data_IF_442746071470
#
_entry.id   IF_442746071470
#
_cell.length_a   1.000
_cell.length_b   1.000
_cell.length_c   1.000
_cell.angle_alpha   90.00
_cell.angle_beta   90.00
_cell.angle_gamma   90.00
#
_symmetry.space_group_name_H-M   'P 1'
#
loop_
_entity.id
_entity.type
_entity.pdbx_description
1 polymer ?
#
# COMPACT_ATOMS: atom_id res chain seq x y z
N UNK A 1 47.85 -68.98 -17.67
CA UNK A 1 47.67 -68.58 -16.45
C UNK A 1 47.39 -67.09 -16.05
N UNK A 2 46.30 -66.29 -16.23
CA UNK A 2 45.98 -65.28 -15.67
C UNK A 2 46.45 -64.02 -16.30
N UNK A 3 45.64 -63.35 -17.22
CA UNK A 3 44.53 -62.34 -17.28
C UNK A 3 44.83 -61.81 -16.15
N UNK A 4 45.25 -60.10 -16.65
CA UNK A 4 45.47 -58.91 -15.91
C UNK A 4 45.35 -57.95 -16.75
N UNK A 5 44.45 -56.70 -16.68
CA UNK A 5 44.65 -55.56 -17.28
C UNK A 5 44.25 -54.93 -18.61
N UNK A 6 42.81 -54.44 -18.77
CA UNK A 6 42.30 -54.33 -19.80
C UNK A 6 41.11 -53.34 -18.86
N UNK A 7 40.91 -53.01 -17.70
CA UNK A 7 39.59 -53.08 -17.25
C UNK A 7 40.20 -51.48 -16.03
N UNK A 8 41.43 -51.37 -16.10
CA UNK A 8 42.16 -50.60 -14.87
C UNK A 8 42.37 -49.15 -15.65
N UNK A 9 42.43 -49.32 -17.15
CA UNK A 9 42.91 -48.17 -17.91
C UNK A 9 41.26 -47.01 -18.39
N UNK A 10 40.18 -48.05 -18.01
CA UNK A 10 38.87 -47.68 -18.81
C UNK A 10 37.94 -46.82 -17.49
N UNK A 11 38.60 -47.32 -16.12
CA UNK A 11 38.08 -46.88 -15.23
C UNK A 11 38.53 -45.85 -15.05
N UNK A 12 39.76 -45.44 -15.24
CA UNK A 12 40.76 -43.95 -15.02
C UNK A 12 39.95 -43.02 -16.10
N UNK A 13 39.86 -43.49 -17.11
CA UNK A 13 39.76 -42.36 -18.20
C UNK A 13 38.05 -41.87 -17.81
N UNK A 14 37.43 -43.12 -17.68
CA UNK A 14 36.36 -42.39 -17.20
C UNK A 14 35.58 -41.56 -16.25
N UNK A 15 36.23 -41.98 -14.81
CA UNK A 15 37.04 -41.40 -13.74
C UNK A 15 37.46 -39.42 -13.80
N UNK A 16 38.40 -39.37 -14.68
CA UNK A 16 38.89 -38.26 -14.86
C UNK A 16 37.58 -37.29 -16.02
N UNK A 17 37.01 -37.77 -16.68
CA UNK A 17 35.52 -37.28 -17.36
C UNK A 17 34.54 -36.82 -16.48
N UNK A 18 34.37 -37.67 -15.44
CA UNK A 18 33.57 -37.01 -14.76
C UNK A 18 33.90 -36.21 -13.81
N UNK A 19 35.19 -36.28 -13.30
CA UNK A 19 36.20 -35.08 -12.50
C UNK A 19 35.75 -33.29 -13.02
N UNK A 20 36.39 -33.65 -14.74
CA UNK A 20 36.28 -32.56 -15.87
C UNK A 20 34.78 -31.74 -15.04
N UNK A 21 33.90 -32.80 -15.62
CA UNK A 21 32.07 -32.06 -15.77
C UNK A 21 32.06 -31.40 -14.65
N UNK A 22 32.74 -31.87 -13.61
CA UNK A 22 32.23 -31.10 -12.28
C UNK A 22 33.13 -29.67 -11.46
N UNK A 23 33.39 -29.08 -13.04
CA UNK A 23 33.96 -27.65 -12.41
C UNK A 23 32.29 -26.89 -11.92
N UNK A 24 31.82 -27.02 -11.03
CA UNK A 24 31.22 -26.12 -10.80
C UNK A 24 31.55 -24.85 -11.74
N UNK A 25 30.65 -24.51 -12.12
CA UNK A 25 30.80 -22.48 -12.76
C UNK A 25 30.47 -21.64 -11.31
N UNK A 26 31.58 -21.48 -10.91
CA UNK A 26 31.39 -20.21 -10.53
C UNK A 26 30.59 -19.31 -10.79
N UNK A 27 29.45 -19.27 -10.67
CA UNK A 27 28.67 -17.82 -10.50
C UNK A 27 29.41 -17.11 -10.09
N UNK A 28 30.02 -16.17 -10.96
CA UNK A 28 30.86 -15.02 -10.53
C UNK A 28 29.65 -14.04 -10.33
N UNK A 29 29.53 -13.91 -8.81
CA UNK A 29 28.87 -13.29 -8.05
C UNK A 29 29.37 -11.89 -8.55
N UNK A 30 28.62 -11.43 -9.71
CA UNK A 30 28.99 -9.78 -9.80
C UNK A 30 28.23 -9.61 -8.33
N UNK A 31 29.72 -8.84 -7.64
CA UNK A 31 29.07 -8.15 -6.30
C UNK A 31 28.24 -6.88 -6.94
N UNK A 32 26.83 -6.81 -6.68
CA UNK A 32 25.94 -6.47 -7.19
C UNK A 32 26.44 -4.92 -6.07
N UNK A 33 26.87 -4.01 -6.82
CA UNK A 33 27.26 -2.60 -6.69
C UNK A 33 25.69 -2.22 -5.70
N UNK A 34 26.03 -1.96 -4.03
CA UNK A 34 25.61 -1.52 -3.13
C UNK A 34 24.85 0.15 -3.98
N UNK A 35 23.82 0.65 -5.00
CA UNK A 35 23.84 1.84 -4.74
C UNK A 35 24.21 2.98 -3.96
N UNK A 36 25.14 3.65 -4.25
CA UNK A 36 25.48 4.36 -3.30
C UNK A 36 25.21 6.15 -3.87
N UNK A 37 24.64 6.62 -3.22
CA UNK A 37 23.81 8.29 -2.96
C UNK A 37 24.86 8.93 -2.77
N UNK A 38 24.54 10.09 -2.74
CA UNK A 38 25.13 11.89 -2.53
C UNK A 38 24.52 12.72 -2.00
N UNK A 39 23.92 12.72 -1.16
CA UNK A 39 23.25 14.01 -0.59
C UNK A 39 23.68 15.48 -0.93
N UNK A 40 23.99 16.60 -1.33
CA UNK A 40 24.05 17.50 -2.32
C UNK A 40 22.96 18.29 -1.51
N UNK A 41 23.44 19.56 -0.47
CA UNK A 41 22.69 20.32 -0.25
C UNK A 41 21.86 21.10 -1.09
N UNK A 42 21.22 21.98 -1.01
CA UNK A 42 19.97 22.49 -1.75
C UNK A 42 19.54 23.77 -0.68
N UNK A 43 18.92 24.72 -1.33
CA UNK A 43 18.16 25.69 -0.94
C UNK A 43 17.23 25.32 -0.31
N UNK A 44 16.25 26.12 0.64
CA UNK A 44 16.08 25.44 0.82
C UNK A 44 14.05 26.25 -0.02
N UNK A 45 13.38 25.55 -0.68
CA UNK A 45 12.24 26.10 -1.27
C UNK A 45 11.04 25.55 -0.31
N UNK A 46 9.73 26.09 -0.96
CA UNK A 46 8.46 25.12 -0.17
C UNK A 46 7.96 25.23 -1.31
N UNK A 47 7.46 23.65 -1.01
CA UNK A 47 5.73 23.25 -1.71
C UNK A 47 4.44 23.58 -1.04
N UNK A 48 4.02 24.76 -2.12
CA UNK A 48 2.63 25.38 -1.35
C UNK A 48 1.50 24.49 -1.68
N UNK A 49 1.48 22.99 -1.55
CA UNK A 49 0.01 23.13 -2.19
C UNK A 49 -0.33 21.32 -0.97
N UNK A 50 -1.17 21.01 -1.06
CA UNK A 50 -1.99 20.04 0.26
C UNK A 50 -1.08 19.17 -0.20
N UNK A 51 -0.57 18.65 0.95
CA UNK A 51 0.05 17.03 0.14
C UNK A 51 -0.08 16.35 1.87
N UNK A 52 -0.69 15.45 1.94
CA UNK A 52 -0.88 14.60 3.17
C UNK A 52 0.32 13.56 3.95
N UNK A 53 0.25 12.42 3.25
CA UNK A 53 1.03 11.08 3.67
C UNK A 53 2.22 11.04 3.03
N UNK A 54 1.57 10.57 1.34
CA UNK A 54 3.28 10.42 -0.22
C UNK A 54 2.37 11.45 -0.93
N UNK A 55 3.12 11.96 -1.75
CA UNK A 55 3.60 12.43 -3.38
C UNK A 55 3.81 11.60 -4.59
N UNK A 56 2.46 11.32 -4.60
CA UNK A 56 2.37 10.03 -5.95
C UNK A 56 2.94 10.59 -7.30
N UNK A 57 3.84 10.03 -7.57
CA UNK A 57 4.58 10.45 -8.94
C UNK A 57 4.94 9.89 -9.71
N UNK A 58 5.06 10.23 -10.95
CA UNK A 58 5.53 9.12 -12.45
C UNK A 58 5.66 10.33 -13.81
N UNK A 59 7.07 9.49 -14.35
CA UNK A 59 7.43 10.28 -15.35
C UNK A 59 6.57 9.58 -16.47
N UNK A 60 5.81 11.24 -17.46
CA UNK A 60 4.71 10.77 -18.34
C UNK A 60 5.97 11.53 -19.72
N UNK A 61 6.62 10.69 -20.47
CA UNK A 61 7.49 10.65 -21.05
C UNK A 61 8.53 11.56 -20.51
N UNK A 62 9.01 13.24 -21.16
CA UNK A 62 10.01 13.67 -20.57
C UNK A 62 9.61 14.35 -19.57
N UNK A 63 8.63 14.35 -18.55
CA UNK A 63 8.08 15.11 -17.44
C UNK A 63 8.03 14.69 -16.62
N UNK A 64 8.11 15.05 -15.67
CA UNK A 64 7.77 14.19 -14.24
C UNK A 64 6.32 14.66 -14.09
N UNK A 65 5.21 14.30 -13.49
CA UNK A 65 4.15 14.72 -12.94
C UNK A 65 4.08 14.21 -11.40
N UNK A 66 3.52 14.95 -10.53
CA UNK A 66 2.87 14.99 -9.33
C UNK A 66 1.04 14.42 -9.08
N UNK A 67 0.79 14.03 -8.44
CA UNK A 67 -0.54 14.38 -7.89
C UNK A 67 -1.08 14.26 -6.49
N UNK A 68 -0.50 15.31 -5.78
CA UNK A 68 -0.98 15.77 -4.77
C UNK A 68 -2.24 16.07 -4.62
N UNK A 69 -2.42 15.67 -2.88
CA UNK A 69 -3.78 16.19 -2.73
C UNK A 69 -5.06 15.04 -2.27
N UNK A 70 -6.15 15.53 -2.32
CA UNK A 70 -7.24 14.39 -1.90
C UNK A 70 -8.61 15.31 -2.41
N UNK A 71 -9.39 13.72 -2.73
CA UNK A 71 -10.37 14.17 -3.89
C UNK A 71 -11.54 13.25 -3.19
N UNK A 72 -12.85 13.73 -2.68
CA UNK A 72 -14.09 13.16 -2.61
C UNK A 72 -14.73 13.66 -1.32
N UNK A 73 -15.73 13.28 -1.17
CA UNK A 73 -16.40 13.66 0.23
C UNK A 73 -16.32 12.68 1.45
N UNK A 74 -15.66 13.25 2.54
CA UNK A 74 -16.14 12.20 3.90
C UNK A 74 -16.80 13.18 4.78
N UNK A 75 -17.34 12.69 6.09
CA UNK A 75 -18.45 13.32 7.18
C UNK A 75 -17.53 14.41 7.78
N UNK A 76 -15.83 14.44 8.08
CA UNK A 76 -15.37 15.09 9.06
C UNK A 76 -14.59 15.95 8.34
N UNK A 77 -14.35 16.03 7.04
CA UNK A 77 -13.72 17.39 6.22
C UNK A 77 -14.71 17.71 5.10
N UNK A 78 -15.71 16.96 4.79
CA UNK A 78 -16.34 17.51 3.41
C UNK A 78 -15.86 16.91 2.07
N UNK A 79 -16.50 17.81 1.14
CA UNK A 79 -16.10 17.32 -0.17
C UNK A 79 -14.87 18.24 -0.80
N UNK A 80 -13.75 17.46 -1.18
CA UNK A 80 -12.57 17.77 -1.85
C UNK A 80 -12.21 17.43 -3.26
N UNK A 81 -11.64 18.70 -3.00
CA UNK A 81 -11.37 18.85 -4.77
C UNK A 81 -9.85 19.28 -5.04
N UNK A 82 -9.00 18.86 -4.13
CA UNK A 82 -7.37 19.23 -3.89
C UNK A 82 -7.08 18.10 -4.08
N UNK A 83 -7.29 16.80 -4.65
CA UNK A 83 -6.35 15.94 -5.81
C UNK A 83 -6.27 16.70 -7.03
N UNK A 84 -5.17 17.38 -7.08
CA UNK A 84 -4.65 17.77 -8.85
C UNK A 84 -3.36 17.19 -9.19
N UNK A 85 -3.06 17.83 -10.58
CA UNK A 85 -1.31 17.82 -10.73
C UNK A 85 -1.22 18.79 -11.48
N UNK A 86 0.03 18.43 -11.43
CA UNK A 86 1.30 19.40 -11.67
C UNK A 86 2.49 18.60 -12.78
N UNK A 87 3.03 19.85 -13.90
CA UNK A 87 4.03 18.51 -14.98
C UNK A 87 5.10 19.35 -14.57
N UNK A 88 6.39 19.39 -14.55
CA UNK A 88 8.12 19.65 -15.01
C UNK A 88 8.70 19.03 -16.05
N UNK A 89 9.61 19.43 -16.57
CA UNK A 89 10.78 18.69 -16.74
C UNK A 89 11.79 17.79 -15.89
N UNK A 90 11.97 18.38 -14.39
CA UNK A 90 12.55 17.79 -13.40
C UNK A 90 11.91 18.04 -12.41
N UNK A 91 11.80 17.64 -11.26
CA UNK A 91 11.95 18.02 -9.62
C UNK A 91 11.09 19.31 -9.32
N UNK A 92 12.59 19.98 -9.33
CA UNK A 92 12.61 21.36 -9.01
C UNK A 92 11.60 22.31 -9.88
N UNK A 93 10.90 22.12 -11.01
CA UNK A 93 10.19 22.77 -11.89
C UNK A 93 8.65 22.26 -11.61
N UNK A 94 8.75 20.88 -11.12
CA UNK A 94 7.43 20.71 -11.25
C UNK A 94 6.66 21.41 -9.42
N UNK A 95 7.66 20.82 -8.32
CA UNK A 95 7.71 21.16 -7.11
C UNK A 95 7.47 23.03 -6.54
N UNK A 96 8.01 24.05 -7.70
CA UNK A 96 7.86 24.96 -7.65
C UNK A 96 6.78 25.92 -8.32
N UNK A 97 5.91 24.79 -9.03
CA UNK A 97 4.74 25.13 -9.93
C UNK A 97 4.03 25.84 -8.60
N UNK A 98 3.11 27.02 -8.96
CA UNK A 98 2.52 27.63 -7.97
C UNK A 98 0.88 27.14 -8.07
N UNK A 99 0.19 26.70 -6.88
CA UNK A 99 -0.80 26.19 -6.82
C UNK A 99 -1.94 26.81 -7.63
N UNK A 100 -1.97 27.88 -8.18
CA UNK A 100 -2.77 27.85 -9.37
C UNK A 100 -3.10 27.77 -10.24
N UNK A 101 -1.85 26.78 -10.26
CA UNK A 101 -1.56 26.62 -11.94
C UNK A 101 -1.56 25.07 -12.25
N UNK A 102 -2.17 23.97 -10.89
CA UNK A 102 -2.26 22.80 -11.09
C UNK A 102 -3.51 22.61 -11.64
N UNK A 103 -3.53 21.28 -12.20
CA UNK A 103 -4.77 20.82 -13.05
C UNK A 103 -5.86 20.00 -12.36
N UNK A 104 -6.90 20.24 -12.03
CA UNK A 104 -8.12 19.04 -11.50
C UNK A 104 -7.78 18.15 -12.78
N UNK A 105 -7.32 16.47 -12.67
CA UNK A 105 -7.64 15.72 -13.32
C UNK A 105 -9.58 15.57 -13.38
N UNK A 106 -10.09 14.44 -14.33
CA UNK A 106 -11.50 14.22 -14.45
C UNK A 106 -11.32 13.10 -13.34
N UNK A 107 -12.33 12.60 -12.37
CA UNK A 107 -12.35 11.94 -11.10
C UNK A 107 -13.82 11.42 -11.39
N UNK A 108 -13.65 10.26 -11.13
CA UNK A 108 -14.64 9.56 -10.67
C UNK A 108 -15.82 10.12 -9.41
N UNK A 109 -16.80 10.54 -9.61
CA UNK A 109 -18.14 10.78 -8.39
C UNK A 109 -17.86 9.81 -7.26
N UNK A 110 -18.11 10.38 -6.05
CA UNK A 110 -18.52 9.35 -5.13
C UNK A 110 -20.02 8.78 -5.06
N UNK A 111 -20.23 7.49 -4.63
CA UNK A 111 -21.45 6.57 -4.96
C UNK A 111 -22.47 6.82 -3.58
N UNK A 112 -23.59 6.60 -3.99
CA UNK A 112 -24.57 6.77 -2.40
C UNK A 112 -24.14 5.60 -1.85
N UNK A 113 -24.30 5.85 -0.58
CA UNK A 113 -24.31 4.94 0.64
C UNK A 113 -25.03 3.49 0.41
N UNK A 114 -24.91 2.61 0.44
CA UNK A 114 -25.25 0.84 0.01
C UNK A 114 -25.17 0.52 -1.59
N UNK A 115 -24.60 1.50 -1.93
CA UNK A 115 -24.38 1.42 -3.93
C UNK A 115 -23.26 1.12 -4.37
N UNK A 116 -22.58 0.07 -5.12
CA UNK A 116 -21.24 -0.17 -5.74
C UNK A 116 -20.33 0.80 -6.26
N UNK A 117 -19.17 1.19 -5.79
CA UNK A 117 -18.49 2.01 -6.27
C UNK A 117 -17.38 3.07 -5.17
N UNK A 118 -17.14 4.04 -5.61
CA UNK A 118 -16.27 4.73 -5.04
C UNK A 118 -17.05 5.56 -3.64
N UNK A 119 -17.20 5.64 -2.34
CA UNK A 119 -17.15 6.01 -0.87
C UNK A 119 -16.15 6.49 -0.48
N UNK A 120 -16.29 7.28 0.19
CA UNK A 120 -15.38 8.31 0.79
C UNK A 120 -14.68 9.81 0.17
N UNK A 121 -13.64 9.68 1.06
CA UNK A 121 -12.18 10.55 -0.07
C UNK A 121 -11.14 9.43 -0.06
N UNK A 122 -10.80 9.88 -0.68
CA UNK A 122 -9.24 9.45 -1.58
C UNK A 122 -8.14 10.44 -1.42
N UNK A 123 -6.72 9.94 -1.40
CA UNK A 123 -5.20 9.96 -1.77
C UNK A 123 -4.44 9.48 -2.12
N UNK A 124 -3.72 9.79 -3.48
CA UNK A 124 -3.12 9.29 -3.76
C UNK A 124 -2.02 8.91 -3.45
N UNK A 125 -1.30 7.47 -2.75
CA UNK A 125 0.01 7.68 -1.56
C UNK A 125 1.14 6.78 -3.01
N UNK A 126 1.32 6.08 -4.27
CA UNK A 126 2.06 5.81 -5.02
C UNK A 126 1.08 5.78 -6.62
N UNK A 127 1.82 5.73 -7.51
CA UNK A 127 1.32 4.99 -8.87
C UNK A 127 2.28 4.23 -9.49
N UNK A 128 1.52 3.45 -9.49
CA UNK A 128 2.21 2.58 -10.71
C UNK A 128 2.25 2.74 -11.90
N UNK A 129 2.91 2.81 -13.39
CA UNK A 129 3.30 3.08 -14.43
C UNK A 129 3.39 1.47 -15.26
N UNK A 130 2.41 1.33 -16.06
CA UNK A 130 1.72 -0.05 -16.73
C UNK A 130 3.41 0.08 -17.88
N UNK A 131 3.70 -1.18 -17.59
CA UNK A 131 5.44 -0.99 -18.11
C UNK A 131 4.79 -1.95 -19.16
N UNK A 132 3.97 -2.52 -19.85
CA UNK A 132 3.44 -2.86 -20.91
C UNK A 132 2.78 -1.66 -21.60
N UNK A 133 2.70 -0.54 -21.75
CA UNK A 133 2.47 0.45 -22.24
C UNK A 133 3.50 1.45 -22.78
N UNK A 134 3.79 1.25 -23.65
CA UNK A 134 4.87 1.80 -24.88
C UNK A 134 5.18 3.52 -24.23
N UNK A 135 4.09 3.66 -24.34
CA UNK A 135 3.53 5.30 -24.37
C UNK A 135 3.35 5.96 -23.17
N UNK A 136 3.77 4.91 -21.92
CA UNK A 136 3.60 5.63 -20.85
C UNK A 136 2.92 6.40 -20.31
N UNK A 137 1.68 6.18 -20.72
CA UNK A 137 0.47 6.83 -20.44
C UNK A 137 -0.67 6.50 -19.05
N UNK A 138 -0.54 5.19 -19.32
CA UNK A 138 -1.09 4.06 -18.45
C UNK A 138 -0.52 3.75 -17.44
N UNK A 139 -1.67 4.15 -16.10
CA UNK A 139 -0.87 4.89 -14.67
C UNK A 139 -2.31 4.22 -13.91
N UNK A 140 -1.76 3.48 -12.76
CA UNK A 140 -2.68 3.20 -11.90
C UNK A 140 -2.07 3.65 -10.56
N UNK A 141 -3.05 4.47 -9.83
CA UNK A 141 -2.91 5.41 -8.73
C UNK A 141 -3.77 4.30 -7.35
N UNK A 142 -2.68 4.04 -6.92
CA UNK A 142 -3.14 3.30 -5.84
C UNK A 142 -3.16 4.41 -4.88
N UNK A 143 -4.65 4.14 -4.05
CA UNK A 143 -5.14 4.84 -2.90
C UNK A 143 -5.41 4.84 -1.65
N UNK A 144 -5.13 5.63 -0.82
CA UNK A 144 -5.81 5.42 0.96
C UNK A 144 -7.19 5.64 0.35
N UNK A 145 -7.67 5.28 0.69
CA UNK A 145 -9.42 5.34 1.02
C UNK A 145 -10.09 5.88 2.37
N UNK A 146 -10.47 6.76 2.89
CA UNK A 146 -11.03 6.77 4.34
C UNK A 146 -12.86 6.61 4.08
N UNK A 147 -13.22 6.15 5.24
CA UNK A 147 -14.78 5.38 5.20
C UNK A 147 -15.48 4.99 6.50
N UNK A 148 -16.56 5.64 6.45
CA UNK A 148 -17.01 5.72 7.84
C UNK A 148 -18.52 5.27 8.26
N UNK A 149 -19.08 4.82 8.96
CA UNK A 149 -20.52 4.07 8.98
C UNK A 149 -21.70 4.53 8.12
N UNK A 150 -21.26 6.32 7.88
CA UNK A 150 -22.27 6.78 6.94
C UNK A 150 -22.01 6.99 5.30
N UNK A 151 -21.07 6.66 5.19
CA UNK A 151 -20.29 6.92 3.81
C UNK A 151 -20.26 4.99 3.46
N UNK A 152 -19.99 3.98 3.68
CA UNK A 152 -20.18 2.38 3.91
C UNK A 152 -20.70 1.66 4.65
N UNK A 153 -22.34 2.34 5.41
CA UNK A 153 -23.15 1.37 6.23
C UNK A 153 -23.01 -0.10 6.22
N UNK A 154 -22.94 -0.81 7.02
CA UNK A 154 -22.72 -2.29 7.41
C UNK A 154 -24.24 -3.14 6.31
N UNK A 155 -23.65 -3.69 5.44
CA UNK A 155 -24.51 -4.56 4.77
C UNK A 155 -24.78 -6.25 5.21
N UNK A 156 -25.88 -6.63 5.93
CA UNK A 156 -25.74 -7.88 6.23
C UNK A 156 -25.87 -9.27 5.66
N UNK A 157 -26.50 -8.80 4.00
CA UNK A 157 -26.45 -9.96 3.73
C UNK A 157 -24.82 -10.19 2.36
N UNK A 158 -24.06 -9.01 2.67
CA UNK A 158 -23.17 -9.05 2.11
C UNK A 158 -21.50 -9.26 3.22
N UNK A 159 -22.16 -8.32 4.68
CA UNK A 159 -20.98 -8.07 5.74
C UNK A 159 -19.98 -6.58 5.28
N UNK A 160 -20.19 -6.44 4.40
CA UNK A 160 -19.14 -5.09 3.52
C UNK A 160 -19.99 -3.65 4.92
N UNK A 161 -19.66 -3.24 4.70
CA UNK A 161 -19.22 -1.76 6.15
C UNK A 161 -19.33 -1.72 7.13
N UNK A 162 -20.13 -0.71 7.68
CA UNK A 162 -19.38 -0.37 9.21
C UNK A 162 -21.12 -0.20 10.10
N UNK A 163 -21.13 -0.61 11.32
CA UNK A 163 -22.34 -0.09 12.53
C UNK A 163 -22.08 0.85 13.12
N UNK A 164 -22.55 1.89 13.38
CA UNK A 164 -22.50 2.86 13.98
C UNK A 164 -22.89 2.65 15.62
N UNK A 165 -22.13 1.71 15.72
CA UNK A 165 -22.41 1.30 17.26
C UNK A 165 -21.44 1.12 18.24
N UNK A 166 -21.61 1.72 19.17
CA UNK A 166 -20.16 2.46 20.05
C UNK A 166 -19.14 2.81 19.19
N UNK A 167 -19.18 3.67 17.74
CA UNK A 167 -18.11 3.89 17.00
C UNK A 167 -17.35 5.02 17.79
N UNK A 168 -15.47 4.58 17.71
CA UNK A 168 -14.64 5.74 18.31
C UNK A 168 -15.08 7.38 17.72
N UNK A 169 -14.65 8.32 18.56
CA UNK A 169 -15.13 9.70 17.73
C UNK A 169 -13.92 9.91 17.12
N UNK A 170 -13.99 10.94 16.05
CA UNK A 170 -12.70 11.29 15.19
C UNK A 170 -12.29 12.34 15.36
N UNK A 171 -11.50 12.98 15.00
CA UNK A 171 -10.37 13.82 14.68
C UNK A 171 -11.14 15.71 14.95
N UNK A 172 -12.35 15.95 15.04
CA UNK A 172 -13.06 16.87 15.60
C UNK A 172 -13.92 16.66 16.68
N UNK A 173 -13.59 15.67 17.48
CA UNK A 173 -14.05 15.84 18.50
C UNK A 173 -15.25 15.00 18.40
N UNK A 174 -16.29 15.04 19.73
CA UNK A 174 -17.49 14.06 19.56
C UNK A 174 -18.48 14.37 18.39
N UNK A 175 -18.60 14.83 17.71
CA UNK A 175 -19.65 15.11 16.68
C UNK A 175 -18.96 14.58 15.63
N UNK A 176 -17.52 13.65 15.29
CA UNK A 176 -16.71 13.29 14.31
C UNK A 176 -16.83 11.64 14.61
N UNK A 177 -16.57 10.92 13.57
CA UNK A 177 -16.45 9.43 13.79
C UNK A 177 -14.75 9.32 13.74
N UNK A 178 -14.57 8.41 14.15
CA UNK A 178 -13.08 7.92 13.25
C UNK A 178 -12.98 7.33 12.04
N UNK A 179 -12.19 7.36 11.20
CA UNK A 179 -12.42 6.34 9.99
C UNK A 179 -12.05 4.88 9.73
N UNK A 180 -12.42 4.31 8.61
CA UNK A 180 -11.64 2.97 8.68
C UNK A 180 -11.24 3.11 7.02
N UNK A 181 -9.85 3.14 7.03
CA UNK A 181 -9.26 3.27 5.68
C UNK A 181 -9.70 2.12 4.71
N UNK A 182 -9.48 1.85 3.50
CA UNK A 182 -9.23 0.80 2.59
C UNK A 182 -8.02 1.23 1.71
N UNK A 183 -7.56 0.07 0.75
CA UNK A 183 -6.41 0.55 -0.18
C UNK A 183 -7.42 0.52 -1.44
N UNK A 184 -7.46 1.28 -2.38
CA UNK A 184 -8.05 0.75 -3.57
C UNK A 184 -7.13 1.11 -5.32
N UNK A 185 -7.34 0.96 -6.14
CA UNK A 185 -6.82 1.33 -7.24
C UNK A 185 -7.87 1.81 -8.57
N UNK A 186 -7.03 2.84 -9.02
CA UNK A 186 -7.70 3.65 -10.07
C UNK A 186 -6.78 4.04 -11.61
N UNK A 187 -7.69 3.73 -12.34
CA UNK A 187 -6.69 3.26 -13.93
C UNK A 187 -6.67 4.91 -14.28
N UNK A 188 -5.58 5.39 -15.26
CA UNK A 188 -5.61 6.31 -15.93
C UNK A 188 -4.94 5.36 -17.55
N UNK A 189 -5.65 6.04 -18.35
CA UNK A 189 -4.93 5.62 -20.07
C UNK A 189 -4.41 7.03 -20.72
N UNK A 190 -4.51 8.24 -19.91
CA UNK A 190 -3.88 9.67 -20.58
C UNK A 190 -2.86 9.97 -19.66
N UNK A 191 -2.05 9.33 -18.79
CA UNK A 191 -0.64 9.70 -18.17
C UNK A 191 -1.75 10.82 -17.16
N UNK A 192 -2.61 10.35 -16.58
CA UNK A 192 -3.05 10.99 -15.16
C UNK A 192 -4.20 12.41 -15.27
N UNK A 193 -4.53 12.64 -16.42
CA UNK A 193 -5.72 13.31 -16.79
C UNK A 193 -7.35 13.35 -16.59
N UNK A 194 -7.14 12.03 -16.34
CA UNK A 194 -8.60 11.37 -16.19
C UNK A 194 -8.00 10.06 -15.47
N UNK A 195 -8.93 9.56 -14.75
CA UNK A 195 -9.05 8.77 -13.66
C UNK A 195 -10.50 7.57 -13.76
N UNK A 196 -10.36 6.33 -13.68
CA UNK A 196 -11.39 5.30 -13.67
C UNK A 196 -11.43 4.54 -12.31
N UNK A 197 -12.08 4.16 -11.11
CA UNK A 197 -12.23 3.81 -10.05
C UNK A 197 -12.18 2.11 -10.43
N UNK A 198 -10.99 1.09 -10.09
CA UNK A 198 -11.33 0.23 -10.52
C UNK A 198 -11.54 -0.63 -9.39
N UNK A 199 -11.65 -0.30 -7.93
CA UNK A 199 -12.39 -0.68 -6.74
C UNK A 199 -11.29 -1.19 -5.40
N UNK A 200 -11.30 -1.96 -4.85
CA UNK A 200 -10.67 -1.99 -3.14
C UNK A 200 -9.59 -3.17 -3.91
N UNK A 201 -8.65 -3.32 -3.36
CA UNK A 201 -7.55 -4.32 -2.97
C UNK A 201 -7.77 -5.04 -1.85
N UNK A 202 -7.49 -3.88 -0.87
CA UNK A 202 -7.90 -5.05 0.73
C UNK A 202 -8.10 -3.95 1.52
N UNK A 203 -8.91 -4.20 2.37
CA UNK A 203 -9.87 -3.77 2.96
C UNK A 203 -9.95 -4.44 4.69
N UNK A 204 -10.71 -3.77 5.97
CA UNK A 204 -10.80 -4.65 7.06
C UNK A 204 -12.45 -4.49 7.36
N UNK A 205 -13.35 -5.51 7.46
CA UNK A 205 -14.73 -5.60 7.74
C UNK A 205 -14.81 -5.33 9.38
N UNK A 206 -15.82 -5.35 9.66
CA UNK A 206 -16.79 -4.66 10.63
C UNK A 206 -16.24 -5.77 11.91
N UNK A 207 -15.94 -6.91 11.73
CA UNK A 207 -15.49 -7.42 12.93
C UNK A 207 -14.07 -7.37 13.55
N UNK A 208 -13.23 -6.45 12.91
CA UNK A 208 -12.06 -6.25 12.95
C UNK A 208 -11.69 -4.86 13.63
N UNK A 209 -13.16 -3.93 13.51
CA UNK A 209 -12.94 -2.72 14.35
C UNK A 209 -13.07 -2.44 15.33
N UNK A 210 -11.63 -2.01 16.35
CA UNK A 210 -11.63 -1.56 17.43
C UNK A 210 -12.88 -0.28 17.97
N UNK A 211 -13.82 -0.78 18.76
CA UNK A 211 -14.90 0.13 19.21
C UNK A 211 -14.53 0.69 20.55
N UNK A 212 -15.45 1.50 21.07
CA UNK A 212 -15.43 1.90 22.64
C UNK A 212 -15.86 0.64 23.31
N UNK A 213 -15.49 0.62 24.42
CA UNK A 213 -14.47 2.14 25.32
C UNK A 213 -13.24 2.04 25.23
N UNK A 214 -12.61 0.86 24.26
CA UNK A 214 -10.74 0.46 24.01
C UNK A 214 -10.43 1.97 23.30
N UNK A 215 -10.93 2.28 22.20
CA UNK A 215 -10.25 3.15 21.23
C UNK A 215 -10.44 4.29 22.02
N UNK A 216 -9.45 5.07 21.19
CA UNK A 216 -8.97 6.63 22.12
C UNK A 216 -7.82 7.31 21.20
N UNK A 217 -7.69 6.59 19.98
CA UNK A 217 -6.92 7.68 18.95
C UNK A 217 -7.39 8.48 18.25
N UNK A 218 -8.56 8.61 18.19
CA UNK A 218 -9.74 9.67 17.44
C UNK A 218 -9.20 9.69 15.74
N UNK A 219 -8.24 8.66 15.29
CA UNK A 219 -7.64 8.90 13.83
C UNK A 219 -8.64 7.65 13.08
N UNK A 220 -8.44 6.34 13.92
CA UNK A 220 -8.94 5.39 13.04
C UNK A 220 -9.70 4.43 13.80
N UNK A 221 -10.95 3.99 13.57
CA UNK A 221 -11.45 2.91 13.94
C UNK A 221 -11.27 1.21 13.85
N UNK A 222 -10.01 1.43 12.30
CA UNK A 222 -9.23 0.54 12.31
C UNK A 222 -8.91 0.79 10.48
N UNK A 223 -9.01 -1.00 10.12
CA UNK A 223 -8.89 -0.78 9.14
C UNK A 223 -6.93 -0.69 8.49
N UNK A 224 -6.96 -0.60 7.01
CA UNK A 224 -5.30 -0.44 6.30
C UNK A 224 -5.25 0.73 5.15
N UNK A 225 -3.80 1.30 5.63
CA UNK A 225 -3.94 3.06 5.73
C UNK A 225 -2.55 3.08 4.43
N UNK A 226 -2.25 3.83 4.04
CA UNK A 226 -1.30 4.72 3.61
C UNK A 226 0.02 3.69 2.48
N UNK A 227 -0.22 3.11 1.71
CA UNK A 227 0.00 2.26 0.66
C UNK A 227 1.04 3.05 -0.14
N UNK A 228 2.59 2.63 -0.21
CA UNK A 228 3.57 2.60 -0.93
C UNK A 228 3.00 0.80 -1.63
N UNK A 229 3.99 1.33 -3.13
CA UNK A 229 3.93 0.12 -3.87
C UNK A 229 4.93 0.02 -4.56
N UNK A 230 5.64 -1.61 -5.05
CA UNK A 230 6.33 -2.00 -6.01
C UNK A 230 6.31 -2.85 -6.64
N UNK A 231 6.12 -2.70 -7.80
CA UNK A 231 6.62 -3.95 -9.22
C UNK A 231 7.47 -4.79 -9.25
N UNK A 232 7.19 -6.16 -8.92
CA UNK A 232 8.36 -6.76 -8.93
C UNK A 232 7.82 -8.48 -9.81
N UNK A 233 8.41 -8.63 -10.97
CA UNK A 233 7.95 -9.44 -11.78
C UNK A 233 6.72 -9.66 -12.54
N UNK A 234 5.74 -10.19 -11.88
CA UNK A 234 4.00 -10.17 -12.08
C UNK A 234 3.38 -9.90 -11.21
N UNK A 235 3.73 -9.20 -10.31
CA UNK A 235 3.22 -8.69 -9.18
C UNK A 235 3.60 -7.23 -8.63
N UNK A 236 2.62 -6.51 -8.12
CA UNK A 236 2.46 -5.62 -7.10
C UNK A 236 2.48 -5.93 -6.15
N UNK A 237 3.48 -5.55 -5.36
CA UNK A 237 3.84 -5.38 -3.98
C UNK A 237 3.46 -4.00 -3.10
N UNK A 238 2.17 -4.36 -2.27
CA UNK A 238 2.05 -2.88 -1.52
C UNK A 238 2.48 -3.23 -0.07
N UNK A 239 3.15 -2.18 0.42
CA UNK A 239 3.31 -1.69 1.74
C UNK A 239 2.49 -0.85 2.30
N UNK A 240 2.01 -1.19 3.80
CA UNK A 240 0.71 -0.82 3.95
C UNK A 240 0.77 -0.03 5.56
N UNK A 241 0.52 0.66 6.70
CA UNK A 241 0.09 0.55 7.97
C UNK A 241 -1.32 -0.65 8.48
N UNK A 242 -1.20 -1.49 9.25
CA UNK A 242 -2.15 -2.11 9.60
C UNK A 242 -2.61 -1.33 11.02
N UNK A 243 -4.00 -0.76 10.98
CA UNK A 243 -4.97 -0.30 12.02
C UNK A 243 -5.95 -0.90 12.47
N UNK A 244 -6.20 -2.27 12.06
CA UNK A 244 -7.60 -3.26 13.03
C UNK A 244 -7.12 -3.77 14.22
N UNK A 245 -7.78 -4.45 14.89
CA UNK A 245 -7.31 -5.52 15.70
C UNK A 245 -7.56 -6.64 14.49
N UNK A 246 -6.16 -7.52 15.16
CA UNK A 246 -5.80 -8.61 14.65
C UNK A 246 -6.37 -10.09 14.25
N UNK A 247 -7.19 -10.23 14.98
CA UNK A 247 -8.38 -11.42 15.42
C UNK A 247 -9.58 -10.39 15.21
N UNK A 248 -10.93 -11.27 15.48
CA UNK A 248 -12.21 -10.73 15.77
C UNK A 248 -12.07 -9.79 17.07
N UNK A 249 -12.26 -9.05 17.11
CA UNK A 249 -12.59 -7.85 18.11
C UNK A 249 -13.95 -8.17 18.85
N UNK A 250 -13.61 -8.54 20.70
CA UNK A 250 -14.87 -8.66 21.00
C UNK A 250 -14.40 -7.27 22.65
N UNK A 251 -15.31 -6.60 22.91
CA UNK A 251 -14.81 -5.65 23.64
C UNK A 251 -14.72 -6.36 25.31
N UNK A 252 -14.82 -7.87 25.57
CA UNK A 252 -14.82 -8.86 26.98
C UNK A 252 -13.12 -9.14 27.34
N UNK A 253 -13.15 -9.36 25.90
CA UNK A 253 -11.51 -10.32 25.53
C UNK A 253 -10.71 -8.92 24.92
N UNK A 254 -11.10 -7.83 24.36
CA UNK A 254 -9.62 -7.18 24.46
C UNK A 254 -8.69 -7.27 24.96
N UNK A 255 -7.57 -7.22 24.49
CA UNK A 255 -5.74 -6.77 24.44
C UNK A 255 -5.13 -5.98 23.79
N UNK A 256 -4.75 -4.84 24.74
CA UNK A 256 -3.56 -3.87 23.91
C UNK A 256 -2.47 -4.36 23.71
N UNK A 257 -1.79 -6.17 23.59
CA UNK A 257 -0.86 -6.72 23.84
C UNK A 257 -0.89 -7.31 22.33
N UNK A 258 -2.25 -8.18 22.05
CA UNK A 258 -2.92 -8.77 20.85
C UNK A 258 -2.91 -7.41 19.87
N UNK A 259 -3.35 -6.31 20.29
CA UNK A 259 -3.57 -5.10 19.00
C UNK A 259 -2.11 -4.37 18.37
N UNK A 260 -1.40 -4.45 19.69
CA UNK A 260 -0.15 -4.19 19.01
C UNK A 260 0.76 -4.81 18.17
N UNK A 261 0.37 -6.36 18.40
CA UNK A 261 1.12 -7.31 17.38
C UNK A 261 0.34 -7.34 16.05
N UNK A 262 -0.76 -6.87 15.85
CA UNK A 262 -1.23 -6.47 14.66
C UNK A 262 -0.76 -5.28 13.82
N UNK A 263 -0.03 -4.48 14.61
CA UNK A 263 0.24 -3.16 13.83
C UNK A 263 1.66 -2.72 13.50
N UNK A 264 1.98 -1.92 12.46
CA UNK A 264 2.94 -1.06 11.87
C UNK A 264 3.34 -2.04 10.65
N UNK A 265 4.14 -2.16 10.17
CA UNK A 265 4.52 -2.28 8.25
C UNK A 265 4.06 -3.71 7.78
N UNK A 266 2.65 -3.83 7.09
CA UNK A 266 2.75 -5.61 6.56
C UNK A 266 2.65 -5.12 4.85
N UNK A 267 2.72 -6.30 4.53
CA UNK A 267 3.00 -6.34 2.83
C UNK A 267 1.68 -7.41 2.52
N UNK A 268 1.46 -6.81 1.50
CA UNK A 268 0.20 -7.69 0.43
C UNK A 268 0.93 -7.37 -0.77
N UNK A 269 0.38 -8.27 -1.97
CA UNK A 269 0.42 -8.76 -3.37
C UNK A 269 -0.77 -8.66 -4.49
N UNK A 270 -0.85 -8.50 -5.69
CA UNK A 270 -1.75 -9.19 -6.28
C UNK A 270 -0.86 -8.57 -7.56
N UNK A 271 -1.30 -9.83 -8.79
CA UNK A 271 -0.84 -9.58 -10.21
C UNK A 271 -0.94 -8.57 -10.78
N UNK A 272 -0.66 -8.07 -11.14
CA UNK A 272 -0.43 -6.93 -12.12
C UNK A 272 -1.52 -6.74 -13.02
N UNK A 273 -1.58 -7.81 -14.15
CA UNK A 273 -2.81 -8.25 -15.08
C UNK A 273 -3.81 -8.17 -13.96
N UNK A 274 -4.25 -8.33 -12.83
CA UNK A 274 -5.66 -8.11 -12.05
C UNK A 274 -5.57 -6.77 -11.92
N UNK A 275 -4.96 -5.56 -12.02
CA UNK A 275 -5.10 -4.36 -11.54
C UNK A 275 -6.44 -3.50 -12.12
N UNK A 276 -7.13 -4.33 -13.21
CA UNK A 276 -8.33 -3.84 -14.23
C UNK A 276 -9.73 -4.18 -13.02
N UNK A 277 -9.06 -5.31 -12.14
CA UNK A 277 -10.27 -6.35 -11.57
C UNK A 277 -9.70 -6.64 -10.56
N UNK A 278 -9.44 -6.10 -9.05
CA UNK A 278 -8.62 -6.16 -8.11
C UNK A 278 -9.61 -6.68 -6.69
N UNK A 279 -11.07 -6.99 -6.91
CA UNK A 279 -11.60 -7.04 -5.65
C UNK A 279 -11.42 -8.76 -5.47
N UNK A 280 -11.10 -9.00 -4.08
CA UNK A 280 -10.85 -10.54 -3.73
C UNK A 280 -9.38 -11.28 -4.60
N UNK A 281 -8.38 -10.31 -5.29
CA UNK A 281 -7.61 -11.16 -5.73
C UNK A 281 -5.95 -10.66 -5.02
N UNK A 282 -6.25 -9.96 -4.36
CA UNK A 282 -5.06 -9.25 -3.22
C UNK A 282 -5.07 -10.46 -2.26
N UNK A 283 -3.69 -10.61 -2.07
CA UNK A 283 -3.37 -11.19 -0.81
C UNK A 283 -2.32 -11.65 0.01
N UNK A 284 -2.88 -10.73 1.71
CA UNK A 284 -1.71 -10.23 2.75
C UNK A 284 -0.54 -11.51 2.90
N UNK A 285 0.10 -10.82 3.60
CA UNK A 285 1.65 -11.79 4.26
C UNK A 285 0.98 -12.48 5.06
N UNK A 286 1.23 -13.34 5.47
CA UNK A 286 0.89 -13.83 7.07
C UNK A 286 1.81 -14.65 7.78
N UNK A 287 3.01 -14.17 8.02
CA UNK A 287 4.34 -14.44 8.02
C UNK A 287 4.97 -15.51 7.34
N UNK A 288 4.19 -16.43 7.13
CA UNK A 288 4.86 -17.17 5.55
C UNK A 288 4.75 -17.28 4.78
N UNK A 289 3.66 -16.87 4.04
CA UNK A 289 3.34 -16.83 2.79
C UNK A 289 2.61 -15.59 1.98
N UNK A 290 1.99 -15.25 0.93
CA UNK A 290 0.79 -14.68 0.91
C UNK A 290 -0.16 -15.21 0.73
N UNK A 291 -0.99 -16.07 1.74
CA UNK A 291 -2.12 -16.70 1.09
C UNK A 291 -3.61 -15.95 2.06
N UNK A 292 -2.75 -15.40 3.03
CA UNK A 292 -4.42 -14.35 3.96
C UNK A 292 -5.26 -13.76 2.79
N UNK A 293 -6.64 -13.55 3.13
CA UNK A 293 -7.22 -13.06 2.55
C UNK A 293 -7.25 -11.99 1.85
N UNK A 294 -7.47 -10.55 1.20
CA UNK A 294 -7.49 -9.35 0.97
C UNK A 294 -8.17 -8.72 1.83
N UNK A 295 -9.56 -9.30 3.11
CA UNK A 295 -10.07 -8.76 4.04
C UNK A 295 -9.79 -9.69 5.43
N UNK A 296 -8.76 -10.44 5.60
CA UNK A 296 -8.03 -11.11 6.54
C UNK A 296 -7.03 -10.82 7.15
N UNK A 297 -6.87 -10.72 8.39
CA UNK A 297 -5.25 -9.95 8.68
C UNK A 297 -4.04 -10.50 8.10
N UNK A 298 -3.34 -9.68 8.01
CA UNK A 298 -2.24 -9.54 7.88
C UNK A 298 -0.95 -9.88 8.79
N UNK A 299 0.58 -10.44 8.63
CA UNK A 299 1.26 -10.45 9.38
C UNK A 299 2.14 -9.58 9.59
N UNK A 300 2.43 -8.08 9.83
CA UNK A 300 3.48 -7.13 10.03
C UNK A 300 5.03 -7.76 10.36
N UNK A 301 5.61 -7.21 9.42
CA UNK A 301 7.07 -7.78 9.43
C UNK A 301 7.89 -7.08 10.51
N UNK A 302 7.99 -8.24 11.28
CA UNK A 302 8.85 -8.12 12.56
C UNK A 302 9.76 -7.21 12.66
N UNK A 303 10.88 -7.39 11.76
CA UNK A 303 11.77 -6.48 12.20
C UNK A 303 11.42 -4.82 12.02
N UNK A 304 10.50 -4.61 11.29
CA UNK A 304 9.56 -3.39 11.17
C UNK A 304 8.28 -2.89 12.78
N UNK A 305 7.92 -4.06 13.11
CA UNK A 305 7.21 -3.63 14.31
C UNK A 305 7.87 -3.01 15.55
N UNK A 306 7.55 -1.72 15.99
CA UNK A 306 8.00 -0.83 17.05
C UNK A 306 8.13 -1.87 18.31
N UNK A 307 8.76 -1.80 19.33
CA UNK A 307 9.30 -2.45 20.39
C UNK A 307 7.83 -1.76 21.45
N UNK A 308 7.67 -2.39 22.21
CA UNK A 308 6.78 -1.51 23.25
C UNK A 308 7.88 -0.63 24.46
N UNK A 309 8.54 -0.73 24.71
CA UNK A 309 9.70 -0.03 25.55
C UNK A 309 10.61 1.23 24.62
N UNK A 310 9.97 0.87 23.21
CA UNK A 310 10.67 1.90 22.43
C UNK A 310 8.82 2.66 22.14
N UNK A 311 8.17 2.39 22.59
CA UNK A 311 7.12 3.59 22.32
C UNK A 311 6.19 2.73 21.25
N UNK A 312 6.46 1.84 20.93
CA UNK A 312 5.20 0.75 19.99
C UNK A 312 3.87 0.56 21.15
N UNK A 313 2.81 0.70 20.66
CA UNK A 313 1.76 0.21 21.59
C UNK A 313 0.52 0.33 20.52
N UNK A 314 -0.82 -0.10 21.07
CA UNK A 314 -2.01 -0.56 20.13
C UNK A 314 -2.40 0.58 19.68
N UNK A 315 -2.67 0.41 18.01
CA UNK A 315 -3.22 1.63 16.86
C UNK A 315 -4.10 2.68 17.90
N UNK A 316 -4.96 1.84 18.38
CA UNK A 316 -6.60 2.47 19.38
C UNK A 316 -6.24 3.64 20.48
N UNK A 317 -4.60 3.29 20.84
CA UNK A 317 -4.42 4.04 22.07
C UNK A 317 -3.84 5.70 21.09
N UNK A 318 -4.08 6.77 21.81
CA UNK A 318 -3.65 8.45 21.37
C UNK A 318 -2.73 8.09 21.14
N UNK A 319 -1.73 8.39 19.73
CA UNK A 319 -0.55 8.96 19.89
C UNK A 319 0.19 7.49 19.88
N UNK A 320 -0.28 6.46 19.55
CA UNK A 320 0.41 4.71 18.97
C UNK A 320 0.26 4.68 18.08
N UNK A 321 -0.31 4.80 17.03
CA UNK A 321 -0.57 4.42 15.91
C UNK A 321 0.58 4.78 14.83
N UNK A 322 1.07 4.11 13.79
CA UNK A 322 2.17 3.82 13.27
C UNK A 322 1.53 4.30 11.58
N UNK A 323 2.04 5.24 10.86
CA UNK A 323 1.61 5.37 9.58
C UNK A 323 2.21 4.16 8.84
N UNK A 324 1.70 3.81 7.41
CA UNK A 324 2.17 2.80 6.83
C UNK A 324 3.62 3.59 5.84
N UNK A 325 4.37 3.09 5.20
CA UNK A 325 5.82 3.42 4.96
C UNK A 325 5.52 4.30 3.48
N UNK A 326 6.67 5.02 3.25
CA UNK A 326 6.86 5.59 2.06
C UNK A 326 7.91 5.16 1.16
N UNK A 327 7.56 4.52 0.38
CA UNK A 327 8.39 3.86 -0.65
C UNK A 327 8.79 4.32 -1.64
N UNK A 328 9.09 4.72 -2.37
CA UNK A 328 9.90 5.56 -4.06
C UNK A 328 10.48 4.65 -4.53
N UNK A 329 10.40 4.18 -5.84
CA UNK A 329 11.56 3.36 -6.90
C UNK A 329 11.24 3.85 -7.69
N UNK A 330 11.49 4.62 -8.04
CA UNK A 330 11.48 5.89 -9.19
C UNK A 330 13.00 6.38 -9.38
#
# INVERSE_FOLDING_TARGET
MKTANKGLGLLLFVLFLIAAGCQKKEATQSQERIPSFRLTPTEKFVFNSFVDCNMAEAWIGDTLRIFPGKYGEDPVWGDAKELKYASGLHADEVFLTPREKFISPTMPTNTKPGTPGLHGAVWFETVYQDTSDVSGRTLYGIYHNENYPETLPFDEATGIGYKNEWWPEGLRGPQSAAAVCRIGVMKSTDGGKSWNNRGIFIEDLQPRMILLPHNKSKTFAGGVGDPSAVAQGEFLYLFYGEYSYPVEYDSTRYQEDVEWSGQCISIARIHISDLDNPEGKATRWNGKSFSAAHDEAGSPIPSLQIPRNEGGGAASIKGQYHWGPSVSWN
#
